data_IF_102744565208
#
_entry.id   IF_102744565208
#
_cell.length_a   1.000
_cell.length_b   1.000
_cell.length_c   1.000
_cell.angle_alpha   90.00
_cell.angle_beta   90.00
_cell.angle_gamma   90.00
#
_symmetry.space_group_name_H-M   'P 1'
#
loop_
_entity.id
_entity.type
_entity.pdbx_description
1 polymer ?
#
# COMPACT_ATOMS: atom_id res chain seq x y z
N UNK A 1 -31.89 15.42 -27.26
CA UNK A 1 -30.77 15.08 -26.60
C UNK A 1 -29.62 15.60 -25.91
N UNK A 2 -29.43 15.89 -24.65
CA UNK A 2 -28.50 16.84 -24.13
C UNK A 2 -27.07 16.00 -24.06
N UNK A 3 -26.23 16.18 -24.81
CA UNK A 3 -24.61 15.94 -24.51
C UNK A 3 -24.22 16.50 -23.34
N UNK A 4 -23.99 15.84 -22.85
CA UNK A 4 -23.71 15.55 -21.49
C UNK A 4 -22.15 15.24 -22.00
N UNK A 5 -21.18 16.14 -21.52
CA UNK A 5 -19.73 16.60 -21.92
C UNK A 5 -19.02 15.71 -21.20
N UNK A 6 -18.67 14.22 -21.61
CA UNK A 6 -17.78 13.44 -21.09
C UNK A 6 -16.25 14.28 -20.08
N UNK A 7 -16.14 15.83 -20.31
CA UNK A 7 -15.27 16.15 -19.89
C UNK A 7 -15.55 16.67 -18.41
N UNK A 8 -17.05 17.21 -18.24
CA UNK A 8 -17.66 17.24 -17.27
C UNK A 8 -17.70 16.08 -16.10
N UNK A 9 -17.97 14.60 -16.71
CA UNK A 9 -17.95 13.35 -15.83
C UNK A 9 -16.66 13.14 -15.04
N UNK A 10 -15.41 13.23 -16.44
CA UNK A 10 -14.19 12.83 -15.83
C UNK A 10 -13.62 13.75 -14.37
N UNK A 11 -13.82 15.10 -14.70
CA UNK A 11 -13.90 15.88 -14.04
C UNK A 11 -14.26 15.55 -12.32
N UNK A 12 -15.24 15.83 -12.73
CA UNK A 12 -15.58 15.32 -11.08
C UNK A 12 -15.25 14.01 -10.64
N UNK A 13 -15.21 12.74 -10.89
CA UNK A 13 -14.55 11.61 -10.73
C UNK A 13 -13.00 11.58 -10.23
N UNK A 14 -12.12 12.73 -10.44
CA UNK A 14 -10.66 13.26 -10.42
C UNK A 14 -11.29 14.02 -9.45
N UNK A 15 -11.60 15.10 -9.05
CA UNK A 15 -11.97 15.89 -7.93
C UNK A 15 -12.43 14.83 -6.43
N UNK A 16 -13.37 14.27 -6.75
CA UNK A 16 -13.88 13.19 -5.63
C UNK A 16 -13.26 12.59 -5.47
N UNK A 17 -12.14 11.55 -6.02
CA UNK A 17 -11.15 10.52 -5.34
C UNK A 17 -9.94 11.19 -4.85
N UNK A 18 -9.66 12.83 -4.78
CA UNK A 18 -8.31 13.66 -4.86
C UNK A 18 -9.02 14.03 -3.20
N UNK A 19 -10.15 14.51 -2.99
CA UNK A 19 -10.78 14.69 -1.87
C UNK A 19 -11.06 13.62 -0.80
N UNK A 20 -11.23 12.26 -0.99
CA UNK A 20 -11.24 11.31 -0.44
C UNK A 20 -10.31 11.00 0.19
N UNK A 21 -8.78 10.87 -0.52
CA UNK A 21 -7.45 10.73 0.09
C UNK A 21 -7.29 11.26 0.85
N UNK A 22 -7.34 12.43 0.85
CA UNK A 22 -7.03 13.53 1.44
C UNK A 22 -7.94 13.03 3.18
N UNK A 23 -8.98 13.06 2.89
CA UNK A 23 -9.86 13.22 3.99
C UNK A 23 -9.93 11.52 4.98
N UNK A 24 -8.89 10.71 4.55
CA UNK A 24 -8.56 9.40 5.01
C UNK A 24 -7.03 9.49 5.61
N UNK A 25 -6.33 10.17 5.27
CA UNK A 25 -4.46 10.20 5.39
C UNK A 25 -5.10 10.87 7.34
N UNK A 26 -5.60 11.49 7.61
CA UNK A 26 -5.50 12.36 9.14
C UNK A 26 -5.92 10.97 9.72
N UNK A 27 -6.47 9.74 9.79
CA UNK A 27 -6.94 8.70 10.50
C UNK A 27 -5.61 7.49 10.34
N UNK A 28 -4.77 7.41 9.49
CA UNK A 28 -3.65 6.43 9.78
C UNK A 28 -2.57 6.89 9.81
N UNK A 29 -2.10 7.87 10.33
CA UNK A 29 -0.43 8.07 10.69
C UNK A 29 0.08 7.48 12.08
N UNK A 30 0.22 6.21 12.56
CA UNK A 30 0.59 5.34 13.07
C UNK A 30 1.71 4.60 12.26
N UNK A 31 2.95 5.41 12.21
CA UNK A 31 4.10 4.87 11.29
C UNK A 31 4.87 4.81 12.86
N UNK A 32 5.63 3.93 12.66
CA UNK A 32 6.54 3.55 14.16
C UNK A 32 8.13 4.51 13.66
N UNK A 33 8.14 5.46 12.70
CA UNK A 33 9.64 5.37 12.27
C UNK A 33 9.50 6.98 12.25
N UNK A 34 9.69 7.50 13.32
CA UNK A 34 10.33 9.06 13.59
C UNK A 34 11.65 9.93 12.75
N UNK A 35 12.06 9.21 11.91
CA UNK A 35 12.77 9.63 10.86
C UNK A 35 12.28 9.78 9.23
N UNK A 36 13.52 10.48 8.47
CA UNK A 36 13.24 10.75 7.18
C UNK A 36 14.34 10.35 6.68
N UNK A 37 14.16 10.21 5.38
CA UNK A 37 15.29 10.02 4.55
C UNK A 37 16.51 11.33 3.79
N UNK A 38 17.50 11.06 3.62
CA UNK A 38 18.57 11.97 3.85
C UNK A 38 19.28 11.79 2.46
N UNK A 39 19.69 11.07 2.12
CA UNK A 39 20.01 10.98 0.62
C UNK A 39 20.01 11.95 -0.33
N UNK A 40 20.92 12.36 -0.92
CA UNK A 40 21.14 13.51 -1.67
C UNK A 40 19.74 13.32 -2.95
N UNK A 41 19.33 11.81 -3.52
CA UNK A 41 18.84 11.95 -4.27
C UNK A 41 17.58 12.78 -4.24
N UNK A 42 16.86 12.27 -2.60
CA UNK A 42 15.67 13.39 -2.46
C UNK A 42 15.57 14.62 -2.84
N UNK A 43 16.45 15.60 -2.82
CA UNK A 43 16.67 16.62 -3.60
C UNK A 43 16.28 17.06 -4.88
N UNK A 44 16.59 15.77 -5.84
CA UNK A 44 16.72 15.56 -7.17
C UNK A 44 14.87 15.16 -7.23
N UNK A 45 14.61 14.64 -6.72
CA UNK A 45 12.77 14.20 -6.41
C UNK A 45 11.88 14.77 -6.44
N UNK A 46 12.49 16.25 -5.55
CA UNK A 46 11.08 16.48 -4.27
C UNK A 46 10.40 17.44 -5.22
N UNK A 47 9.55 17.69 -5.10
CA UNK A 47 8.84 18.25 -6.33
C UNK A 47 9.16 19.04 -7.69
N UNK A 48 9.48 17.75 -8.13
CA UNK A 48 10.42 17.81 -9.35
C UNK A 48 9.02 16.78 -10.32
N UNK A 49 8.78 17.20 -11.76
CA UNK A 49 7.61 16.77 -12.97
C UNK A 49 8.53 15.44 -13.16
N UNK A 50 10.17 14.96 -13.14
CA UNK A 50 10.29 13.50 -13.26
C UNK A 50 10.39 12.79 -12.31
N UNK A 51 9.78 13.70 -11.11
CA UNK A 51 9.83 12.98 -9.07
C UNK A 51 8.73 12.50 -9.02
N UNK A 52 8.43 13.44 -7.84
CA UNK A 52 7.76 13.35 -6.56
C UNK A 52 7.12 14.60 -6.53
N UNK A 53 5.92 14.55 -7.68
CA UNK A 53 5.02 16.07 -7.87
C UNK A 53 3.67 15.92 -6.87
N UNK A 54 2.99 16.65 -6.84
CA UNK A 54 1.74 16.22 -6.33
C UNK A 54 0.59 15.08 -6.95
N UNK A 55 0.46 14.75 -8.42
CA UNK A 55 0.80 13.38 -8.74
C UNK A 55 1.05 12.00 -8.23
N UNK A 56 2.31 12.22 -8.28
CA UNK A 56 2.99 10.65 -7.90
C UNK A 56 3.06 10.75 -6.00
N UNK A 57 3.14 12.30 -5.60
CA UNK A 57 2.64 12.59 -3.97
C UNK A 57 1.23 11.51 -3.54
N UNK A 58 0.15 11.73 -4.17
CA UNK A 58 -1.33 11.28 -4.34
C UNK A 58 -1.25 9.87 -4.56
N UNK A 59 -0.25 9.30 -5.79
CA UNK A 59 -0.26 7.63 -5.56
C UNK A 59 0.66 6.74 -4.64
N UNK A 60 1.72 7.68 -4.20
CA UNK A 60 2.09 6.68 -2.56
C UNK A 60 1.03 7.19 -1.44
N UNK A 61 0.31 7.70 -1.05
CA UNK A 61 -0.49 8.08 -0.67
C UNK A 61 -1.68 6.64 -0.64
N UNK A 62 -1.90 7.18 -1.49
CA UNK A 62 -3.20 5.98 -2.32
C UNK A 62 -2.72 4.78 -1.91
N UNK A 63 -1.43 4.53 -2.37
CA UNK A 63 -0.95 2.92 -2.29
C UNK A 63 -0.69 2.31 -0.76
N UNK A 64 0.26 3.17 -0.28
CA UNK A 64 0.09 3.38 1.32
C UNK A 64 -1.05 2.92 1.68
N UNK A 65 -2.24 3.54 1.85
CA UNK A 65 -3.22 3.61 2.37
C UNK A 65 -3.84 2.28 1.92
N UNK A 66 -3.86 1.83 0.59
CA UNK A 66 -4.84 0.52 0.21
C UNK A 66 -3.76 -0.47 0.88
N UNK A 67 -2.25 -0.28 0.75
CA UNK A 67 -1.60 -2.03 1.51
C UNK A 67 -1.92 -1.83 2.97
N UNK A 68 -1.81 -0.80 3.95
CA UNK A 68 -2.53 -0.24 5.24
C UNK A 68 -3.68 -1.27 5.05
N UNK A 69 -4.65 -1.04 4.81
CA UNK A 69 -6.03 -1.62 4.58
C UNK A 69 -5.95 -2.99 4.80
N UNK A 70 -4.84 -3.34 4.07
CA UNK A 70 -5.18 -5.06 3.67
C UNK A 70 -4.62 -5.61 4.64
N UNK A 71 -3.29 -4.99 5.72
CA UNK A 71 -2.52 -5.36 6.88
C UNK A 71 -3.54 -5.58 7.95
N UNK A 72 -4.11 -4.26 8.38
CA UNK A 72 -5.40 -3.93 9.28
C UNK A 72 -6.85 -4.08 9.10
N UNK A 73 -7.32 -4.11 8.24
CA UNK A 73 -8.72 -4.43 7.89
C UNK A 73 -8.61 -2.68 7.69
N UNK A 74 -10.08 -2.74 7.23
CA UNK A 74 -10.88 -1.33 6.82
C UNK A 74 -11.67 -1.17 8.12
N UNK A 75 -11.97 0.63 8.30
CA UNK A 75 -12.49 0.71 9.23
C UNK A 75 -14.17 0.79 8.81
N UNK A 76 -15.17 -0.31 9.26
CA UNK A 76 -16.61 0.20 8.95
C UNK A 76 -17.10 1.10 10.28
N UNK A 77 -18.03 2.08 9.35
CA UNK A 77 -18.81 2.88 10.41
C UNK A 77 -17.73 4.20 10.73
N UNK A 78 -16.86 4.83 10.34
CA UNK A 78 -16.22 5.55 10.75
C UNK A 78 -16.36 6.50 11.24
N UNK A 79 -16.11 7.11 12.56
CA UNK A 79 -17.03 7.88 13.67
C UNK A 79 -17.66 7.82 14.47
N UNK A 80 -18.56 6.35 14.34
CA UNK A 80 -19.49 5.99 15.30
C UNK A 80 -18.98 4.82 16.35
N UNK A 81 -19.48 4.72 17.19
CA UNK A 81 -18.91 4.72 18.58
C UNK A 81 -18.36 2.87 18.39
N UNK A 82 -19.03 2.30 17.68
CA UNK A 82 -19.13 0.98 17.39
C UNK A 82 -18.08 0.63 16.13
N UNK A 83 -17.55 1.58 15.61
CA UNK A 83 -16.45 1.56 14.43
C UNK A 83 -15.64 -0.27 14.79
N UNK A 84 -16.26 -1.16 13.62
CA UNK A 84 -15.21 -2.12 13.60
C UNK A 84 -14.22 -2.15 12.89
N UNK A 85 -13.28 -2.83 12.57
CA UNK A 85 -12.08 -3.64 11.96
C UNK A 85 -12.87 -4.54 10.74
N UNK A 86 -12.66 -4.35 9.85
CA UNK A 86 -13.26 -5.24 9.01
C UNK A 86 -11.92 -6.05 7.97
N UNK A 87 -11.74 -7.12 7.41
CA UNK A 87 -10.63 -7.93 7.31
C UNK A 87 -11.50 -8.02 5.25
N UNK A 88 -10.43 -7.98 4.67
CA UNK A 88 -10.73 -8.02 3.40
C UNK A 88 -10.70 -9.24 2.53
N UNK A 89 -10.20 -10.52 2.98
CA UNK A 89 -10.17 -11.66 2.75
C UNK A 89 -11.01 -12.79 3.64
N UNK A 90 -11.58 -13.35 2.40
CA UNK A 90 -12.43 -14.64 3.29
C UNK A 90 -11.95 -15.69 2.92
N UNK A 91 -11.90 -16.34 4.86
CA UNK A 91 -11.40 -17.54 4.85
C UNK A 91 -12.84 -18.37 6.28
N UNK A 92 -12.77 -19.61 6.05
CA UNK A 92 -14.29 -20.03 6.48
C UNK A 92 -15.29 -19.19 6.41
N UNK A 93 -16.09 -18.13 5.85
CA UNK A 93 -17.01 -17.65 5.53
C UNK A 93 -16.98 -16.74 5.81
N UNK A 94 -15.77 -16.27 6.92
CA UNK A 94 -15.89 -15.15 7.29
C UNK A 94 -14.64 -14.04 6.84
N UNK A 95 -14.41 -12.87 7.18
CA UNK A 95 -13.48 -11.74 6.63
C UNK A 95 -12.22 -11.57 7.33
N UNK A 96 -11.13 -11.49 7.17
CA UNK A 96 -9.86 -11.42 7.92
C UNK A 96 -8.88 -10.64 7.31
N UNK A 97 -8.25 -9.67 8.03
CA UNK A 97 -6.83 -8.75 7.39
C UNK A 97 -5.30 -9.75 7.70
N UNK A 98 -4.87 -9.13 6.75
CA UNK A 98 -3.57 -10.38 6.63
C UNK A 98 -3.12 -10.53 8.04
N UNK A 99 -2.97 -9.60 8.89
CA UNK A 99 -2.67 -9.51 10.29
C UNK A 99 -3.54 -10.76 11.38
N UNK A 100 -4.63 -10.55 10.79
CA UNK A 100 -5.69 -12.26 11.09
C UNK A 100 -5.04 -13.48 10.56
N UNK A 101 -5.02 -13.51 9.88
CA UNK A 101 -4.30 -14.59 8.69
C UNK A 101 -3.37 -15.19 9.20
N UNK A 102 -2.28 -14.14 9.59
CA UNK A 102 -0.90 -14.49 10.37
C UNK A 102 -1.45 -15.74 11.68
N UNK A 103 -2.21 -14.84 12.00
CA UNK A 103 -2.60 -15.61 13.55
C UNK A 103 -3.19 -16.97 13.52
N UNK A 104 -4.22 -17.41 12.30
CA UNK A 104 -4.77 -18.39 11.74
C UNK A 104 -4.11 -19.44 11.27
N UNK A 105 -2.80 -19.16 10.02
CA UNK A 105 -1.59 -19.49 10.01
C UNK A 105 -0.54 -20.45 11.15
N UNK A 106 -0.11 -19.67 11.82
CA UNK A 106 0.51 -20.03 13.03
C UNK A 106 -0.50 -21.14 13.99
N UNK A 107 -1.59 -20.79 14.20
CA UNK A 107 -2.70 -21.49 15.00
C UNK A 107 -2.44 -23.07 14.42
N UNK A 108 -2.85 -22.99 13.22
CA UNK A 108 -3.27 -24.28 12.59
C UNK A 108 -1.93 -24.82 12.42
N UNK A 109 -1.02 -24.52 12.05
CA UNK A 109 0.61 -25.21 12.40
C UNK A 109 0.64 -25.56 13.52
N UNK A 110 0.50 -24.84 14.70
CA UNK A 110 1.32 -25.16 16.01
C UNK A 110 -0.32 -26.37 16.86
N UNK A 111 -1.13 -26.30 15.70
CA UNK A 111 -2.53 -27.51 16.57
C UNK A 111 -2.48 -28.25 15.51
N UNK A 112 -1.83 -28.73 14.53
CA UNK A 112 -2.03 -29.90 13.57
C UNK A 112 -2.50 -31.19 14.30
N UNK A 113 -1.74 -31.80 15.35
CA UNK A 113 -2.56 -32.88 15.77
C UNK A 113 -3.70 -32.83 16.17
N UNK A 114 -4.26 -31.96 16.58
CA UNK A 114 -5.96 -31.75 16.52
C UNK A 114 -6.87 -32.10 15.59
N UNK A 115 -6.25 -31.82 14.45
CA UNK A 115 -6.81 -32.01 13.01
C UNK A 115 -7.19 -33.36 12.47
N UNK A 116 -7.85 -34.08 12.28
CA UNK A 116 -7.54 -35.17 10.87
C UNK A 116 -5.80 -34.63 9.67
N UNK A 117 -5.94 -36.09 9.32
CA UNK A 117 -4.22 -35.33 8.00
C UNK A 117 -5.31 -34.51 7.04
N UNK A 118 -6.51 -35.59 7.01
CA UNK A 118 -7.48 -34.62 5.44
C UNK A 118 -8.13 -32.91 6.00
N UNK A 119 -8.57 -33.16 6.78
CA UNK A 119 -8.70 -31.19 7.31
C UNK A 119 -7.95 -30.39 7.48
N UNK A 120 -6.65 -31.33 8.32
CA UNK A 120 -5.54 -30.13 8.19
C UNK A 120 -4.59 -29.96 6.43
N UNK A 121 -4.86 -30.71 5.77
CA UNK A 121 -4.43 -30.51 4.43
C UNK A 121 -5.18 -29.52 3.56
N UNK A 122 -7.02 -29.68 4.17
CA UNK A 122 -7.84 -28.57 3.14
C UNK A 122 -7.91 -27.27 4.07
N UNK A 123 -7.72 -27.07 5.10
CA UNK A 123 -7.66 -25.59 6.09
C UNK A 123 -6.54 -25.17 5.54
N UNK A 124 -5.51 -26.08 5.05
CA UNK A 124 -3.93 -25.43 5.04
C UNK A 124 -4.28 -25.10 3.35
N UNK A 125 -4.44 -26.19 2.75
CA UNK A 125 -4.84 -26.07 0.60
C UNK A 125 -5.80 -23.57 0.61
N UNK A 126 -6.67 -24.05 1.94
CA UNK A 126 -7.67 -22.94 1.67
C UNK A 126 -6.86 -21.66 2.34
N UNK A 127 -6.06 -21.48 2.97
CA UNK A 127 -5.25 -20.45 3.28
C UNK A 127 -4.20 -20.22 2.11
N UNK A 128 -3.65 -21.32 1.66
CA UNK A 128 -2.81 -20.75 0.53
C UNK A 128 -3.10 -20.12 -0.54
N UNK A 129 -4.94 -20.67 -1.13
CA UNK A 129 -5.95 -19.99 -1.77
C UNK A 129 -6.34 -18.69 -1.56
N UNK A 130 -6.40 -18.05 -0.09
CA UNK A 130 -6.13 -17.10 0.26
C UNK A 130 -4.69 -16.18 -0.14
N UNK A 131 -3.04 -16.65 0.41
CA UNK A 131 -2.92 -15.86 0.22
C UNK A 131 -2.18 -15.78 -1.41
N UNK A 132 -2.59 -16.62 -2.45
CA UNK A 132 -2.39 -15.96 -3.64
C UNK A 132 -3.04 -15.03 -3.90
N UNK A 133 -4.35 -15.11 -3.43
CA UNK A 133 -5.38 -13.66 -3.84
C UNK A 133 -5.11 -12.46 -3.21
N UNK A 134 -4.19 -12.48 -1.85
CA UNK A 134 -3.62 -11.57 -1.11
C UNK A 134 -2.46 -10.86 -2.21
N UNK A 135 -1.72 -12.06 -2.70
CA UNK A 135 -0.65 -11.66 -3.63
C UNK A 135 -0.97 -10.63 -4.77
N UNK A 136 -1.97 -11.14 -5.26
CA UNK A 136 -2.82 -10.78 -6.65
C UNK A 136 -2.66 -9.46 -6.42
N UNK A 137 -4.00 -9.10 -5.52
CA UNK A 137 -4.44 -7.66 -4.56
C UNK A 137 -3.38 -6.76 -5.00
N UNK A 138 -1.90 -7.32 -3.70
CA UNK A 138 -0.97 -6.42 -3.93
C UNK A 138 -0.30 -6.25 -5.16
N UNK A 139 -0.40 -7.39 -5.91
CA UNK A 139 0.42 -6.83 -7.29
C UNK A 139 -0.51 -5.74 -7.86
N UNK A 140 -1.82 -6.07 -7.95
CA UNK A 140 -2.57 -4.94 -8.94
C UNK A 140 -3.23 -3.55 -7.79
N UNK A 141 -2.61 -3.47 -6.74
CA UNK A 141 -2.89 -2.27 -6.21
C UNK A 141 -1.42 -1.05 -6.28
N UNK A 142 -0.53 -1.91 -6.49
CA UNK A 142 0.98 -1.58 -6.75
C UNK A 142 1.34 -1.40 -8.05
N UNK A 143 0.57 -1.75 -9.13
CA UNK A 143 0.95 -2.05 -10.72
C UNK A 143 0.55 0.03 -11.00
N UNK A 144 0.06 0.43 -10.35
CA UNK A 144 -0.22 1.59 -10.91
C UNK A 144 0.87 2.87 -10.74
N UNK A 145 1.77 2.79 -9.65
CA UNK A 145 2.40 3.29 -8.73
C UNK A 145 3.78 2.82 -9.08
N UNK A 146 3.95 1.32 -9.15
CA UNK A 146 5.39 1.24 -10.11
C UNK A 146 5.45 1.53 -12.22
N UNK A 147 4.69 1.16 -12.37
CA UNK A 147 4.82 1.91 -13.73
C UNK A 147 4.94 3.36 -13.60
N UNK A 148 4.63 3.96 -13.08
CA UNK A 148 4.45 5.29 -12.40
C UNK A 148 6.24 5.38 -12.47
N UNK A 149 6.60 5.29 -11.56
CA UNK A 149 8.47 5.44 -10.93
C UNK A 149 9.13 4.86 -11.92
N UNK A 150 8.95 4.19 -12.90
CA UNK A 150 9.86 3.01 -13.61
C UNK A 150 11.31 3.60 -13.48
N UNK A 151 11.27 5.25 -14.35
CA UNK A 151 12.14 5.88 -14.52
C UNK A 151 13.09 6.62 -13.39
N UNK A 152 13.03 6.35 -12.16
CA UNK A 152 13.21 6.73 -10.98
C UNK A 152 13.62 5.02 -10.29
N UNK A 153 13.73 3.81 -11.03
CA UNK A 153 13.74 2.87 -9.84
C UNK A 153 15.14 2.66 -9.08
N UNK A 154 16.24 3.39 -9.91
CA UNK A 154 17.24 2.93 -9.02
C UNK A 154 18.07 4.01 -8.31
N UNK A 155 17.37 5.42 -8.51
CA UNK A 155 17.12 6.22 -7.33
C UNK A 155 16.27 5.75 -5.83
N UNK A 156 14.99 5.16 -6.37
CA UNK A 156 14.42 4.68 -5.20
C UNK A 156 15.22 2.99 -4.40
N UNK A 157 15.90 2.77 -5.25
CA UNK A 157 16.46 1.61 -4.66
C UNK A 157 17.74 2.28 -3.67
N UNK A 158 18.27 3.22 -3.90
CA UNK A 158 19.24 4.02 -2.85
C UNK A 158 18.32 4.68 -1.50
N UNK A 159 16.92 4.81 -2.05
CA UNK A 159 16.30 5.28 -0.80
C UNK A 159 15.87 4.56 -0.37
N UNK A 160 15.35 3.20 -0.60
CA UNK A 160 15.08 1.90 -0.19
C UNK A 160 16.21 1.44 0.52
N UNK A 161 17.61 1.20 0.16
CA UNK A 161 18.73 1.01 1.17
C UNK A 161 19.05 1.45 2.10
N UNK A 162 18.94 2.95 2.14
CA UNK A 162 18.80 3.76 3.51
C UNK A 162 17.69 3.91 4.05
N UNK A 163 16.18 3.29 3.73
CA UNK A 163 15.38 2.90 4.46
C UNK A 163 15.77 1.71 5.17
N UNK A 164 15.96 0.53 5.01
CA UNK A 164 16.08 -0.95 5.53
C UNK A 164 17.62 -0.67 6.11
N UNK A 165 18.60 0.73 6.09
CA UNK A 165 19.97 0.60 7.15
C UNK A 165 19.32 1.55 7.98
N UNK A 166 18.20 2.63 8.25
CA UNK A 166 17.76 3.04 9.40
C UNK A 166 16.93 2.17 10.43
N UNK A 167 16.35 1.12 9.58
CA UNK A 167 15.56 0.40 10.51
C UNK A 167 16.16 -0.94 11.35
N UNK A 168 17.93 -1.36 10.52
CA UNK A 168 18.31 -1.96 10.37
C UNK A 168 17.80 -3.29 10.28
N UNK A 169 17.07 -3.99 9.15
CA UNK A 169 16.82 -4.62 8.67
C UNK A 169 17.60 -5.09 7.17
N UNK A 170 18.85 -4.41 6.92
CA UNK A 170 18.67 -4.43 5.21
C UNK A 170 19.12 -6.08 4.81
N UNK A 171 19.75 -6.69 5.80
CA UNK A 171 20.35 -8.16 5.20
C UNK A 171 18.83 -9.33 4.81
N UNK A 172 17.53 -9.04 5.25
CA UNK A 172 16.50 -9.67 5.67
C UNK A 172 15.64 -9.37 5.00
N UNK A 173 15.32 -7.91 4.50
CA UNK A 173 14.23 -6.72 3.67
C UNK A 173 14.31 -7.51 2.55
N UNK A 174 12.75 -8.48 2.58
CA UNK A 174 12.43 -8.33 1.20
C UNK A 174 11.90 -7.07 -0.06
N UNK A 175 11.74 -5.74 0.97
CA UNK A 175 11.60 -5.15 0.09
C UNK A 175 13.06 -4.54 -0.78
N UNK A 176 14.25 -4.56 -0.08
CA UNK A 176 15.22 -4.69 -0.55
C UNK A 176 15.36 -5.42 -2.18
N UNK A 177 15.16 -6.60 -1.91
CA UNK A 177 15.24 -7.82 -2.93
C UNK A 177 14.31 -7.59 -3.42
N UNK A 178 13.43 -7.12 -3.05
CA UNK A 178 12.42 -6.62 -4.57
C UNK A 178 12.71 -5.68 -5.39
N UNK A 179 12.97 -3.96 -4.77
CA UNK A 179 13.76 -3.35 -5.73
C UNK A 179 14.50 -3.54 -6.36
N UNK A 180 15.61 -4.35 -5.96
CA UNK A 180 16.70 -5.11 -6.64
C UNK A 180 16.72 -5.91 -8.15
N UNK A 181 15.25 -6.25 -7.91
CA UNK A 181 14.39 -7.28 -9.45
C UNK A 181 14.59 -6.47 -10.16
N UNK A 182 15.05 -7.32 -11.44
CA UNK A 182 14.75 -6.10 -12.95
C UNK A 182 13.54 -5.71 -13.07
N UNK A 183 13.16 -4.51 -13.61
CA UNK A 183 11.95 -3.96 -14.16
C UNK A 183 10.96 -5.17 -14.83
N UNK A 184 9.85 -5.27 -14.25
CA UNK A 184 8.99 -6.38 -15.09
C UNK A 184 9.06 -7.85 -14.73
N UNK A 185 10.00 -7.89 -13.24
CA UNK A 185 10.40 -8.99 -13.04
C UNK A 185 9.81 -9.29 -11.55
N UNK A 186 9.30 -7.98 -10.98
CA UNK A 186 8.86 -7.55 -9.49
C UNK A 186 7.78 -9.25 -9.03
N UNK A 187 6.92 -9.25 -10.14
CA UNK A 187 5.68 -10.15 -9.54
C UNK A 187 6.10 -11.40 -9.63
N UNK A 188 7.01 -11.72 -10.76
CA UNK A 188 7.29 -13.27 -10.26
C UNK A 188 8.64 -13.59 -8.61
N UNK A 189 8.77 -12.40 -8.33
CA UNK A 189 9.60 -12.74 -6.66
C UNK A 189 8.44 -12.45 -5.54
N UNK A 190 7.55 -11.66 -5.96
CA UNK A 190 5.86 -12.11 -5.19
C UNK A 190 5.24 -13.46 -5.03
N UNK A 191 5.11 -13.96 -6.18
CA UNK A 191 4.83 -15.16 -6.37
C UNK A 191 5.44 -15.99 -6.00
N UNK A 192 6.88 -16.35 -6.01
CA UNK A 192 7.64 -17.38 -5.46
C UNK A 192 7.88 -17.28 -4.41
N UNK A 193 8.25 -16.47 -3.91
CA UNK A 193 9.07 -16.07 -2.39
C UNK A 193 7.95 -16.12 -1.29
N UNK A 194 7.28 -15.58 -1.13
CA UNK A 194 5.96 -15.32 0.18
C UNK A 194 5.36 -16.58 -0.12
N UNK A 195 5.31 -17.56 0.93
CA UNK A 195 5.34 -18.75 0.90
C UNK A 195 4.52 -19.08 1.69
N UNK A 196 4.54 -18.07 3.39
CA UNK A 196 3.71 -17.79 4.48
C UNK A 196 3.02 -16.37 4.27
N UNK A 197 2.08 -15.98 5.34
CA UNK A 197 1.11 -15.14 5.54
C UNK A 197 2.43 -13.93 5.88
N UNK A 198 2.89 -14.76 6.98
CA UNK A 198 3.85 -13.71 7.76
C UNK A 198 4.99 -13.03 7.20
N UNK A 199 5.53 -13.46 6.61
CA UNK A 199 6.46 -13.01 5.44
C UNK A 199 5.78 -11.95 4.73
N UNK A 200 4.81 -12.11 3.84
CA UNK A 200 3.92 -10.90 3.01
C UNK A 200 3.93 -10.45 3.43
N UNK A 201 2.91 -10.06 4.85
CA UNK A 201 2.46 -9.48 5.82
C UNK A 201 3.81 -8.49 6.02
N UNK A 202 4.97 -8.91 6.53
CA UNK A 202 5.53 -7.91 6.94
C UNK A 202 6.16 -7.58 5.56
N UNK A 203 6.74 -7.79 4.63
CA UNK A 203 6.77 -7.44 3.32
C UNK A 203 5.68 -5.91 2.71
N UNK A 204 4.63 -6.51 2.76
CA UNK A 204 3.82 -5.34 3.18
C UNK A 204 3.61 -4.22 4.05
N UNK A 205 4.09 -4.15 5.17
CA UNK A 205 3.76 -3.34 6.44
C UNK A 205 5.71 -2.54 6.01
N UNK A 206 6.66 -3.21 5.51
CA UNK A 206 7.95 -2.38 4.79
C UNK A 206 7.81 -1.57 4.44
N UNK A 207 6.67 -2.41 2.72
CA UNK A 207 6.59 -1.39 1.90
C UNK A 207 5.58 -0.02 2.44
N UNK A 208 4.64 -0.01 2.88
CA UNK A 208 3.79 0.72 3.88
C UNK A 208 4.53 2.06 4.58
N UNK A 209 5.38 1.79 5.06
CA UNK A 209 6.11 2.15 6.16
C UNK A 209 7.30 3.17 5.40
N UNK A 210 7.92 2.17 4.33
CA UNK A 210 9.10 2.86 2.96
C UNK A 210 8.02 3.94 2.72
N UNK A 211 6.77 3.43 1.77
CA UNK A 211 6.10 4.92 1.51
C UNK A 211 5.82 5.84 2.09
N UNK A 212 5.24 5.60 3.96
CA UNK A 212 5.73 7.04 4.41
C UNK A 212 6.70 7.74 4.66
N UNK A 213 7.85 7.15 5.25
CA UNK A 213 8.39 7.84 5.46
C UNK A 213 9.69 8.33 4.17
N UNK A 214 9.29 7.88 2.81
CA UNK A 214 9.84 8.58 1.22
C UNK A 214 8.41 9.62 1.12
N UNK A 215 7.42 10.08 1.58
CA UNK A 215 6.45 11.22 1.88
C UNK A 215 6.49 11.93 2.24
N UNK A 216 7.05 11.68 3.47
CA UNK A 216 7.58 12.32 4.68
C UNK A 216 8.57 13.28 4.49
N UNK A 217 9.76 12.56 3.50
CA UNK A 217 11.06 13.39 3.03
C UNK A 217 10.91 14.37 2.00
N UNK A 218 9.88 14.02 1.15
CA UNK A 218 9.48 15.08 0.25
C UNK A 218 8.36 16.52 0.44
N UNK A 219 8.82 17.09 0.88
CA UNK A 219 7.76 18.30 1.50
C UNK A 219 7.10 19.11 -0.02
N UNK A 220 8.40 19.26 -0.56
CA UNK A 220 7.46 20.00 -1.56
C UNK A 220 6.57 19.06 -2.66
N UNK A 221 6.69 17.59 -2.67
CA UNK A 221 5.74 17.20 -3.33
C UNK A 221 4.52 16.78 -2.44
N UNK A 222 4.36 17.09 -1.15
CA UNK A 222 3.27 17.41 -0.08
C UNK A 222 2.95 18.42 -0.21
N UNK A 223 3.63 19.73 -0.37
CA UNK A 223 3.04 21.26 -0.69
C UNK A 223 2.46 21.30 -2.24
N UNK A 224 3.01 20.59 -3.32
CA UNK A 224 2.03 20.17 -4.61
C UNK A 224 1.12 19.88 -5.18
N UNK A 225 1.12 18.40 -3.61
CA UNK A 225 -0.32 17.99 -3.94
C UNK A 225 -1.50 18.65 -2.94
N UNK A 226 -0.94 19.30 -1.54
CA UNK A 226 -1.99 20.15 -1.28
C UNK A 226 -2.54 21.18 -1.91
N UNK A 227 -1.96 22.09 -2.92
CA UNK A 227 -2.16 22.70 -3.85
C UNK A 227 -3.34 22.25 -5.00
N UNK A 228 -3.09 21.03 -5.80
CA UNK A 228 -4.28 20.33 -6.22
C UNK A 228 -4.97 19.82 -5.59
N UNK A 229 -5.16 19.64 -4.15
CA UNK A 229 -6.66 19.33 -3.36
C UNK A 229 -7.33 20.88 -3.29
N UNK A 230 -6.30 22.07 -3.28
CA UNK A 230 -7.21 23.47 -3.14
C UNK A 230 -8.07 23.81 -4.23
N UNK A 231 -7.10 23.41 -5.63
CA UNK A 231 -7.80 23.53 -6.89
C UNK A 231 -8.78 22.31 -7.19
N UNK A 232 -8.87 21.24 -6.62
CA UNK A 232 -9.83 20.05 -6.86
C UNK A 232 -11.49 20.60 -6.00
N UNK A 233 -10.83 21.49 -4.53
CA UNK A 233 -12.08 21.58 -4.04
C UNK A 233 -12.87 22.44 -4.90
N UNK A 234 -12.18 24.19 -5.24
CA UNK A 234 -12.59 25.04 -6.22
C UNK A 234 -13.22 24.97 -7.08
N UNK A 235 -12.77 24.23 -7.64
CA UNK A 235 -13.72 23.46 -9.25
C UNK A 235 -14.61 22.68 -9.03
N UNK A 236 -15.40 22.02 -7.94
CA UNK A 236 -16.33 21.42 -7.11
C UNK A 236 -17.22 22.11 -6.51
N UNK A 237 -16.90 23.25 -6.10
CA UNK A 237 -17.47 24.30 -5.98
C UNK A 237 -18.10 24.88 -6.50
N UNK A 238 -17.34 25.34 -7.56
CA UNK A 238 -17.85 26.33 -9.36
C UNK A 238 -19.00 25.31 -9.75
N UNK A 239 -18.68 24.23 -9.95
CA UNK A 239 -19.87 23.23 -10.76
C UNK A 239 -21.20 22.31 -10.07
N UNK A 240 -21.44 23.43 -9.07
CA UNK A 240 -22.73 23.46 -8.08
C UNK A 240 -23.52 24.58 -8.21
#
# INVERSE_FOLDING_TARGET
MKKISLKLVFCCALSSQVIFAAQLDNGLREGKNDFVLTSPIISLVDGTFYGVDGQVFLLIMKNRREIRSRIYGTVENTGKPNAKKIGLYNFAGKKYSLVDLVAIEFELENNKFKYSNIEFQEKKKALLDCLERAKEDFITITNAYTKGINSIKDHMLVLIEEFCQKNGIINESMLLKWGEIEAGQEERLIRQKFVTFKDFTQFCIDTADFLEVFARSCPKGEILFGKMIEEAKKKKASSR
#
